data_IF_431059660975
#
_entry.id   IF_431059660975
#
_cell.length_a   1.000
_cell.length_b   1.000
_cell.length_c   1.000
_cell.angle_alpha   90.00
_cell.angle_beta   90.00
_cell.angle_gamma   90.00
#
_symmetry.space_group_name_H-M   'P 1'
#
loop_
_entity.id
_entity.type
_entity.pdbx_description
1 polymer ?
#
# COMPACT_ATOMS: atom_id res chain seq x y z
N UNK A 1 -3.84 21.57 -13.67
CA UNK A 1 -4.81 20.53 -12.72
C UNK A 1 -5.57 19.71 -13.64
N UNK A 2 -4.81 18.28 -13.89
CA UNK A 2 -6.60 17.27 -14.73
C UNK A 2 -7.81 17.25 -13.46
N UNK A 3 -9.08 17.69 -14.00
CA UNK A 3 -9.88 17.56 -13.28
C UNK A 3 -10.41 16.13 -13.23
N UNK A 4 -10.17 15.35 -11.95
CA UNK A 4 -10.55 14.41 -12.11
C UNK A 4 -12.01 13.96 -12.14
N UNK A 5 -12.57 12.80 -12.66
CA UNK A 5 -13.88 12.88 -12.56
C UNK A 5 -14.12 11.48 -11.77
N UNK A 6 -15.51 11.70 -11.40
CA UNK A 6 -15.62 10.96 -10.13
C UNK A 6 -17.21 10.25 -10.41
N UNK A 7 -17.41 8.80 -10.54
CA UNK A 7 -18.49 7.78 -10.41
C UNK A 7 -18.93 7.03 -9.79
N UNK A 8 -20.54 7.11 -9.77
CA UNK A 8 -20.46 6.53 -8.50
C UNK A 8 -21.45 4.58 -8.55
N UNK A 9 -20.26 4.28 -7.54
CA UNK A 9 -20.09 3.14 -7.48
C UNK A 9 -20.72 2.99 -6.01
N UNK A 10 -21.60 1.43 -5.99
CA UNK A 10 -21.85 0.54 -4.90
C UNK A 10 -20.89 0.23 -3.91
N UNK A 11 -20.94 0.11 -2.94
CA UNK A 11 -19.82 -0.90 -1.65
C UNK A 11 -21.00 -2.10 -1.78
N UNK A 12 -20.03 -2.94 -2.36
CA UNK A 12 -20.11 -4.47 -2.37
C UNK A 12 -19.69 -5.40 -1.43
N UNK A 13 -19.14 -4.74 -0.18
CA UNK A 13 -18.55 -5.49 0.52
C UNK A 13 -18.19 -4.38 1.46
N UNK A 14 -18.16 -4.11 3.12
CA UNK A 14 -17.15 -3.79 3.95
C UNK A 14 -17.03 -4.55 5.12
N UNK A 15 -15.78 -5.34 5.40
CA UNK A 15 -15.18 -6.33 6.16
C UNK A 15 -14.31 -5.59 6.94
N UNK A 16 -14.25 -6.06 8.49
CA UNK A 16 -13.36 -5.30 8.94
C UNK A 16 -12.27 -6.30 9.12
N UNK A 17 -11.23 -5.80 8.91
CA UNK A 17 -9.37 -6.18 8.59
C UNK A 17 -9.18 -6.62 10.37
N UNK A 18 -8.79 -5.94 10.92
CA UNK A 18 -8.11 -5.24 12.05
C UNK A 18 -9.47 -4.89 12.95
N UNK A 19 -9.17 -4.55 14.48
CA UNK A 19 -9.48 -3.23 15.14
C UNK A 19 -9.58 -2.36 14.82
N UNK A 20 -8.63 -1.54 13.90
CA UNK A 20 -8.61 -0.09 13.85
C UNK A 20 -8.31 -0.34 11.99
N UNK A 21 -9.30 -1.10 11.36
CA UNK A 21 -8.64 -0.92 10.06
C UNK A 21 -10.37 -1.84 9.54
N UNK A 22 -10.67 -1.48 8.05
CA UNK A 22 -11.64 -1.82 7.29
C UNK A 22 -11.10 -2.14 5.49
N UNK A 23 -11.37 -3.45 4.93
CA UNK A 23 -11.45 -3.06 3.36
C UNK A 23 -12.66 -3.26 2.95
N UNK A 24 -12.57 -2.53 1.84
CA UNK A 24 -14.30 -1.92 1.29
C UNK A 24 -13.96 -2.27 -0.52
N UNK A 25 -14.93 -2.99 -0.79
CA UNK A 25 -15.24 -3.69 -2.25
C UNK A 25 -16.38 -2.45 -2.77
N UNK A 26 -15.75 -2.11 -3.92
CA UNK A 26 -16.77 -1.23 -4.85
C UNK A 26 -17.13 -2.13 -6.33
N UNK A 27 -18.35 -2.30 -6.40
CA UNK A 27 -18.69 -3.13 -7.57
C UNK A 27 -18.33 -2.29 -9.11
N UNK A 28 -17.94 -3.10 -9.85
CA UNK A 28 -17.73 -1.75 -11.19
C UNK A 28 -18.35 -2.56 -12.03
N UNK A 29 -19.44 -1.89 -12.62
CA UNK A 29 -20.18 -2.66 -13.58
C UNK A 29 -19.20 -2.16 -15.29
N UNK A 30 -19.50 -2.84 -15.73
CA UNK A 30 -18.60 -3.52 -17.18
C UNK A 30 -18.58 -1.90 -18.46
N UNK A 31 -19.65 -1.13 -18.20
CA UNK A 31 -19.55 -0.03 -18.85
C UNK A 31 -18.21 1.22 -18.39
N UNK A 32 -18.08 0.93 -17.09
CA UNK A 32 -16.34 1.22 -16.32
C UNK A 32 -15.26 0.50 -16.02
N UNK A 33 -15.40 -0.63 -16.74
CA UNK A 33 -14.02 -1.52 -16.78
C UNK A 33 -13.06 -0.75 -17.32
N UNK A 34 -12.85 -0.16 -18.40
CA UNK A 34 -11.83 0.57 -19.40
C UNK A 34 -11.33 1.50 -18.43
N UNK A 35 -12.52 2.74 -17.49
CA UNK A 35 -12.02 4.16 -17.03
C UNK A 35 -11.40 3.52 -15.83
N UNK A 36 -11.77 2.57 -15.09
CA UNK A 36 -10.97 1.67 -13.97
C UNK A 36 -9.99 0.36 -14.50
N UNK A 37 -9.56 0.24 -14.80
CA UNK A 37 -8.40 -0.55 -15.44
C UNK A 37 -7.17 0.25 -15.23
N UNK A 38 -6.39 -0.36 -14.35
CA UNK A 38 -5.32 0.47 -13.14
C UNK A 38 -4.29 -0.56 -13.71
N UNK A 39 -3.11 0.22 -13.05
CA UNK A 39 -1.80 -0.25 -12.92
C UNK A 39 -1.68 -1.06 -11.20
N UNK A 40 -1.03 -1.77 -10.67
CA UNK A 40 -1.00 -1.89 -9.67
C UNK A 40 -0.67 -1.16 -9.06
N UNK A 41 -0.42 -1.12 -7.48
CA UNK A 41 -0.36 0.74 -6.88
C UNK A 41 -0.83 2.06 -7.28
N UNK A 42 -2.05 2.00 -8.12
CA UNK A 42 -2.37 3.18 -8.03
C UNK A 42 -3.41 3.45 -6.76
N UNK A 43 -3.99 4.49 -7.09
CA UNK A 43 -4.91 5.04 -5.94
C UNK A 43 -6.40 5.06 -6.54
N UNK A 44 -6.98 5.22 -5.89
CA UNK A 44 -8.69 6.32 -6.06
C UNK A 44 -8.59 7.71 -5.07
N UNK A 45 -9.65 8.76 -5.58
CA UNK A 45 -9.94 9.63 -4.94
C UNK A 45 -11.39 8.82 -4.31
N UNK A 46 -11.88 9.40 -3.12
CA UNK A 46 -13.34 9.20 -2.48
C UNK A 46 -13.94 10.03 -2.07
N UNK A 47 -14.82 10.52 -2.97
CA UNK A 47 -15.72 12.04 -2.41
C UNK A 47 -16.80 11.52 -1.66
N UNK A 48 -16.88 12.54 -0.57
CA UNK A 48 -18.22 12.53 0.57
C UNK A 48 -18.24 13.41 1.30
N UNK A 49 -19.66 13.55 1.46
CA UNK A 49 -20.06 14.71 2.06
C UNK A 49 -20.21 14.61 3.50
N UNK A 50 -19.69 15.50 4.36
CA UNK A 50 -19.81 15.50 6.19
C UNK A 50 -19.93 16.59 6.76
N UNK A 51 -20.76 17.05 7.25
CA UNK A 51 -21.45 18.36 8.08
C UNK A 51 -21.61 19.60 7.18
N UNK A 52 -22.48 18.93 5.53
CA UNK A 52 -22.69 20.24 4.79
C UNK A 52 -21.32 20.10 3.81
N UNK A 53 -20.23 20.00 4.00
CA UNK A 53 -18.92 19.84 3.41
C UNK A 53 -19.10 19.15 2.66
N UNK A 54 -18.43 19.08 1.27
CA UNK A 54 -17.71 17.97 0.53
C UNK A 54 -16.22 17.76 0.33
N UNK A 55 -15.82 16.61 1.00
CA UNK A 55 -14.14 15.85 0.89
C UNK A 55 -13.55 15.14 0.49
N UNK A 56 -12.87 14.98 -0.11
CA UNK A 56 -12.42 14.19 -0.68
C UNK A 56 -10.97 13.21 -0.02
N UNK A 57 -10.54 12.15 -0.38
CA UNK A 57 -9.41 11.19 0.34
C UNK A 57 -8.98 10.29 -0.62
N UNK A 58 -7.58 10.22 -0.79
CA UNK A 58 -7.21 9.33 -1.43
C UNK A 58 -7.02 7.61 -0.72
N UNK A 59 -7.10 6.90 -1.42
CA UNK A 59 -6.44 5.24 -1.15
C UNK A 59 -6.39 4.59 -2.13
N UNK A 60 -5.27 4.01 -1.47
CA UNK A 60 -4.38 2.73 -3.04
C UNK A 60 -5.20 2.09 -2.88
N UNK A 61 -5.15 1.18 -3.79
CA UNK A 61 -5.90 0.25 -4.49
C UNK A 61 -5.58 -1.14 -4.06
N UNK A 62 -5.98 -1.56 -3.76
CA UNK A 62 -5.20 -3.46 -3.00
C UNK A 62 -5.93 -4.82 -3.84
N UNK A 63 -7.02 -4.40 -4.75
CA UNK A 63 -7.27 -5.25 -5.47
C UNK A 63 -6.35 -5.65 -6.43
N UNK A 64 -5.93 -6.65 -7.38
CA UNK A 64 -5.57 -6.20 -8.29
C UNK A 64 -6.03 -6.26 -9.91
N UNK A 65 -5.48 -5.77 -11.06
CA UNK A 65 -6.60 -5.20 -11.95
C UNK A 65 -7.46 -6.42 -12.23
N UNK A 66 -8.46 -5.18 -13.59
CA UNK A 66 -9.44 -7.07 -14.24
C UNK A 66 -9.64 -7.38 -13.85
N UNK A 67 -10.53 -7.11 -12.12
CA UNK A 67 -11.84 -7.56 -11.37
C UNK A 67 -12.89 -6.81 -11.56
N UNK A 68 -14.15 -7.58 -11.62
CA UNK A 68 -15.35 -6.60 -11.37
C UNK A 68 -15.93 -5.80 -9.98
N UNK A 69 -14.22 -5.67 -9.57
CA UNK A 69 -15.12 -4.85 -7.92
C UNK A 69 -13.14 -3.78 -8.03
N UNK A 70 -13.18 -2.45 -7.54
CA UNK A 70 -11.77 -2.23 -6.70
C UNK A 70 -12.29 -2.24 -5.20
N UNK A 71 -11.02 -2.60 -4.76
CA UNK A 71 -11.22 -3.29 -3.35
C UNK A 71 -9.30 -1.68 -2.75
N UNK A 72 -9.85 -1.10 -1.66
CA UNK A 72 -9.04 0.00 -0.65
C UNK A 72 -9.63 -0.89 0.65
N UNK A 73 -8.38 -0.72 1.45
CA UNK A 73 -7.96 -0.93 2.64
C UNK A 73 -7.62 0.52 3.85
N UNK A 74 -8.59 0.84 4.63
CA UNK A 74 -9.14 1.79 5.18
C UNK A 74 -8.68 1.59 7.03
N UNK A 75 -7.19 2.57 7.42
CA UNK A 75 -7.23 2.29 8.56
C UNK A 75 -7.88 3.64 9.37
N UNK A 76 -8.56 3.22 10.57
CA UNK A 76 -9.54 4.22 11.22
C UNK A 76 -8.33 4.85 12.13
N UNK A 77 -9.24 6.34 11.92
CA UNK A 77 -8.37 7.31 12.71
C UNK A 77 -9.42 8.11 13.72
N UNK A 78 -9.18 8.05 15.04
CA UNK A 78 -10.53 8.48 15.48
C UNK A 78 -10.68 9.75 15.48
N UNK A 79 -11.76 10.26 15.80
CA UNK A 79 -12.64 11.45 15.13
C UNK A 79 -11.99 11.88 14.01
N UNK A 80 -11.46 10.99 12.97
CA UNK A 80 -11.11 11.23 11.82
C UNK A 80 -12.59 11.16 10.46
N UNK A 81 -12.66 12.47 9.79
CA UNK A 81 -13.70 12.64 8.96
C UNK A 81 -14.68 11.14 7.76
N UNK A 82 -13.45 10.50 7.05
CA UNK A 82 -13.85 9.21 6.32
C UNK A 82 -14.24 8.01 7.15
N UNK A 83 -13.41 8.23 8.91
CA UNK A 83 -13.83 6.97 9.67
C UNK A 83 -15.12 6.97 9.47
N UNK A 84 -15.55 8.38 10.33
CA UNK A 84 -17.00 8.62 10.74
C UNK A 84 -17.86 8.80 9.95
N UNK A 85 -17.64 9.06 7.99
CA UNK A 85 -18.22 8.63 6.98
C UNK A 85 -18.56 7.04 6.99
N UNK A 86 -17.86 6.38 7.11
CA UNK A 86 -17.55 5.11 7.01
C UNK A 86 -18.96 4.07 7.80
N UNK A 87 -18.49 4.50 9.38
CA UNK A 87 -19.41 4.40 10.01
C UNK A 87 -20.91 4.32 9.71
N UNK A 88 -21.33 5.28 9.49
CA UNK A 88 -22.72 5.43 8.42
C UNK A 88 -22.89 4.46 7.14
N UNK A 89 -21.82 3.92 6.58
CA UNK A 89 -21.83 3.26 5.35
C UNK A 89 -22.85 1.93 5.42
N UNK A 90 -23.41 1.41 4.24
CA UNK A 90 -23.74 -0.33 4.64
C UNK A 90 -23.56 -0.90 3.25
N UNK A 91 -24.11 -1.86 2.71
CA UNK A 91 -23.77 -2.56 1.44
C UNK A 91 -24.72 -2.00 1.10
N UNK A 92 -24.17 -1.69 -0.64
CA UNK A 92 -25.21 -1.28 -1.79
C UNK A 92 -25.59 0.36 -1.77
N UNK A 93 -24.96 1.22 -0.19
CA UNK A 93 -24.71 2.38 -0.26
C UNK A 93 -24.22 3.06 -1.87
N UNK A 94 -24.08 4.20 -2.08
CA UNK A 94 -23.55 4.46 -3.61
C UNK A 94 -22.40 5.69 -2.97
N UNK A 95 -21.27 5.43 -2.80
CA UNK A 95 -20.45 6.27 -3.31
C UNK A 95 -19.45 7.21 -4.50
N UNK A 96 -19.63 8.20 -4.31
CA UNK A 96 -18.09 9.23 -5.56
C UNK A 96 -16.78 8.52 -5.55
N UNK A 97 -16.47 7.81 -6.32
CA UNK A 97 -15.07 6.95 -6.67
C UNK A 97 -14.53 7.73 -8.02
N UNK A 98 -13.35 8.46 -8.12
CA UNK A 98 -12.42 8.95 -8.92
C UNK A 98 -12.25 7.93 -9.67
N UNK A 99 -11.65 7.57 -11.12
CA UNK A 99 -10.78 6.85 -12.13
C UNK A 99 -9.50 6.73 -11.59
N UNK A 100 -9.04 5.80 -11.08
CA UNK A 100 -7.43 5.31 -10.58
C UNK A 100 -6.10 6.41 -11.62
N UNK A 101 -5.51 6.69 -10.54
CA UNK A 101 -4.33 7.57 -10.75
C UNK A 101 -3.42 7.22 -9.99
N UNK A 102 -1.57 7.61 -10.09
CA UNK A 102 -0.81 7.74 -9.50
C UNK A 102 0.38 7.02 -10.46
N UNK A 103 1.41 7.35 -9.62
CA UNK A 103 3.03 6.87 -10.59
C UNK A 103 3.69 5.64 -9.54
N UNK A 104 3.19 5.39 -8.21
CA UNK A 104 3.53 4.06 -7.24
C UNK A 104 3.35 3.09 -8.32
N UNK A 105 4.12 2.40 -9.48
CA UNK A 105 3.41 1.49 -10.36
C UNK A 105 4.82 0.69 -10.75
N UNK A 106 4.61 -0.64 -10.85
CA UNK A 106 5.94 -1.35 -11.27
C UNK A 106 5.94 -1.08 -12.69
N UNK A 107 7.25 -0.60 -12.97
CA UNK A 107 7.56 0.33 -14.48
C UNK A 107 7.94 -1.17 -15.54
N UNK A 108 8.19 -2.20 -15.02
CA UNK A 108 8.69 -3.28 -16.41
C UNK A 108 7.74 -4.74 -15.53
N UNK A 109 6.88 -4.81 -17.05
CA UNK A 109 6.25 -6.22 -16.77
C UNK A 109 7.05 -7.77 -16.40
N UNK A 110 8.48 -7.23 -16.82
CA UNK A 110 9.16 -8.43 -16.88
C UNK A 110 10.16 -8.27 -15.78
N UNK A 111 10.12 -7.48 -14.58
CA UNK A 111 10.56 -7.51 -13.34
C UNK A 111 10.56 -9.14 -12.15
N UNK A 112 11.32 -9.29 -12.38
CA UNK A 112 11.81 -10.41 -11.44
C UNK A 112 12.21 -10.69 -10.28
N UNK A 113 13.12 -9.36 -9.73
CA UNK A 113 12.92 -9.28 -8.47
C UNK A 113 12.56 -7.99 -7.92
N UNK A 114 11.78 -8.21 -7.02
CA UNK A 114 11.55 -6.87 -6.32
C UNK A 114 11.52 -7.11 -4.36
N UNK A 115 11.83 -5.59 -4.17
CA UNK A 115 12.03 -5.54 -2.74
C UNK A 115 10.52 -4.71 -2.50
N UNK A 116 9.56 -5.27 -1.35
CA UNK A 116 8.35 -4.62 -1.30
C UNK A 116 8.74 -4.04 0.05
N UNK A 117 8.42 -2.99 1.04
CA UNK A 117 8.70 -2.56 1.75
C UNK A 117 7.57 -1.83 2.58
N UNK A 118 6.59 -2.04 3.89
CA UNK A 118 5.57 -1.40 4.17
C UNK A 118 5.88 -1.30 5.61
N UNK A 119 5.02 -0.09 5.94
CA UNK A 119 4.32 0.02 6.81
C UNK A 119 2.99 0.17 7.43
N UNK A 120 2.68 -0.32 8.50
CA UNK A 120 1.17 -0.11 8.50
C UNK A 120 0.69 -0.39 7.76
N UNK A 121 -0.97 0.95 7.28
CA UNK A 121 -1.66 0.70 6.35
C UNK A 121 -1.03 1.18 4.51
N UNK A 122 0.52 1.50 4.91
CA UNK A 122 1.07 1.43 3.32
C UNK A 122 1.39 -0.10 2.94
N UNK A 123 0.63 -1.03 2.90
CA UNK A 123 0.80 -2.52 2.74
C UNK A 123 -0.67 -2.51 1.56
N UNK A 124 -1.39 -1.33 1.90
CA UNK A 124 -2.48 -1.38 0.72
C UNK A 124 -1.96 -1.33 -0.49
N UNK A 125 -1.09 -0.50 -1.62
CA UNK A 125 -0.73 -0.21 -2.88
C UNK A 125 0.25 -1.52 -2.96
N UNK A 126 1.30 -2.18 -1.82
CA UNK A 126 1.82 -3.59 -1.78
C UNK A 126 1.05 -4.42 -2.50
N UNK A 127 0.16 -4.12 -1.57
CA UNK A 127 -1.19 -5.63 -1.87
C UNK A 127 -1.31 -6.06 -3.59
N UNK A 128 -1.59 -4.68 -4.40
CA UNK A 128 -1.80 -4.62 -5.59
C UNK A 128 -0.69 -5.62 -6.09
N UNK A 129 0.20 -4.46 -6.68
CA UNK A 129 1.65 -5.07 -6.13
C UNK A 129 2.07 -6.10 -6.57
N UNK A 130 2.17 -7.12 -5.27
CA UNK A 130 2.41 -8.01 -4.40
C UNK A 130 1.82 -9.42 -5.52
N UNK A 131 0.47 -9.35 -5.07
CA UNK A 131 -0.52 -10.26 -6.03
C UNK A 131 -0.69 -10.20 -7.74
N UNK A 132 -0.17 -9.08 -8.17
CA UNK A 132 -0.22 -8.53 -9.59
C UNK A 132 0.76 -9.57 -10.55
N UNK A 133 1.90 -9.01 -9.53
CA UNK A 133 3.17 -9.50 -10.10
C UNK A 133 3.60 -11.19 -9.90
N UNK A 134 2.76 -11.69 -8.91
CA UNK A 134 3.33 -13.05 -8.19
C UNK A 134 1.75 -13.83 -9.27
N UNK A 135 1.32 -13.10 -9.98
CA UNK A 135 -0.12 -14.11 -10.82
C UNK A 135 0.73 -13.71 -12.53
N UNK A 136 1.43 -12.91 -12.72
CA UNK A 136 1.34 -12.62 -14.13
C UNK A 136 2.94 -12.62 -14.28
N UNK A 137 3.77 -12.95 -13.45
CA UNK A 137 5.31 -13.93 -13.03
C UNK A 137 5.52 -14.30 -12.60
N UNK A 138 5.65 -15.76 -13.99
CA UNK A 138 6.08 -17.08 -12.52
C UNK A 138 7.55 -17.09 -12.69
N UNK A 139 8.18 -16.08 -13.18
CA UNK A 139 9.64 -16.25 -12.44
C UNK A 139 10.18 -15.38 -11.68
N UNK A 140 8.87 -14.51 -11.30
CA UNK A 140 8.98 -13.45 -10.22
C UNK A 140 9.70 -13.43 -8.29
N UNK A 141 10.47 -13.23 -8.08
CA UNK A 141 11.10 -13.48 -6.70
C UNK A 141 10.46 -12.19 -6.12
N UNK A 142 10.25 -11.80 -4.55
CA UNK A 142 10.14 -10.86 -4.04
C UNK A 142 10.05 -11.34 -3.07
N UNK A 143 10.70 -10.38 -1.88
CA UNK A 143 10.92 -9.89 -0.57
C UNK A 143 9.71 -9.03 -0.31
N UNK A 144 8.88 -9.35 0.79
CA UNK A 144 8.06 -8.44 1.50
C UNK A 144 8.63 -8.12 3.16
N UNK A 145 9.23 -7.45 3.04
CA UNK A 145 9.38 -6.38 4.41
C UNK A 145 8.32 -5.70 5.13
N UNK A 146 7.21 -6.33 6.14
CA UNK A 146 5.88 -5.82 6.10
C UNK A 146 6.26 -5.55 8.43
N UNK A 147 6.24 -3.85 8.48
CA UNK A 147 6.43 -3.63 9.98
C UNK A 147 5.03 -3.04 10.53
N UNK A 148 4.15 -3.63 11.60
CA UNK A 148 3.43 -3.14 12.51
C UNK A 148 3.88 -3.06 13.85
N UNK A 149 2.34 -2.55 14.85
CA UNK A 149 2.72 -1.97 15.97
C UNK A 149 2.71 -3.61 16.74
N UNK A 150 1.55 -4.37 16.39
CA UNK A 150 1.18 -5.69 16.84
C UNK A 150 0.82 -6.54 15.64
N UNK A 151 1.29 -8.31 15.75
CA UNK A 151 0.31 -9.06 14.71
C UNK A 151 -1.22 -8.90 14.54
N UNK A 152 -1.95 -8.26 15.52
CA UNK A 152 -3.39 -7.83 16.05
C UNK A 152 -3.93 -6.86 14.81
N UNK A 153 -2.38 -5.22 14.71
CA UNK A 153 -2.92 -4.47 14.05
C UNK A 153 -2.59 -4.44 12.51
N UNK A 154 -1.99 -5.98 12.13
CA UNK A 154 -1.31 -6.42 10.63
C UNK A 154 -2.61 -6.74 9.80
N UNK A 155 -2.90 -5.98 8.62
CA UNK A 155 -3.91 -5.88 7.61
C UNK A 155 -3.49 -6.67 6.47
N UNK A 156 -3.72 -7.82 5.86
CA UNK A 156 -3.66 -8.28 4.84
C UNK A 156 -3.90 -9.58 5.24
N UNK A 157 -3.46 -9.31 6.61
CA UNK A 157 -2.55 -11.35 7.41
C UNK A 157 -2.78 -12.38 7.06
N UNK A 158 -4.12 -12.73 6.32
CA UNK A 158 -4.55 -13.92 5.72
C UNK A 158 -4.05 -13.81 4.63
N UNK A 159 -4.32 -12.92 3.99
CA UNK A 159 -4.33 -13.20 2.58
C UNK A 159 -2.87 -12.83 2.00
N UNK A 160 -2.03 -12.43 2.72
CA UNK A 160 -0.28 -12.76 3.08
C UNK A 160 -0.16 -13.82 3.20
N UNK A 161 -0.18 -14.48 4.32
CA UNK A 161 -0.03 -16.18 4.41
C UNK A 161 -0.58 -16.62 3.27
N UNK A 162 -1.60 -16.66 2.95
CA UNK A 162 -2.05 -17.74 1.80
C UNK A 162 -1.25 -17.98 0.51
N UNK A 163 -0.73 -16.06 -0.11
CA UNK A 163 0.01 -16.18 -0.84
C UNK A 163 1.25 -16.63 -0.66
N UNK A 164 1.53 -16.25 0.32
CA UNK A 164 3.03 -17.22 1.18
C UNK A 164 3.43 -18.56 0.99
N UNK A 165 1.78 -19.47 1.17
CA UNK A 165 1.90 -20.93 1.75
C UNK A 165 1.70 -21.06 0.02
N UNK A 166 1.15 -20.28 -1.26
CA UNK A 166 0.65 -20.86 -2.40
C UNK A 166 2.28 -20.54 -3.26
N UNK A 167 2.83 -19.67 -3.00
CA UNK A 167 4.26 -19.26 -3.77
C UNK A 167 5.52 -19.52 -2.81
N UNK A 168 5.98 -20.40 -2.25
CA UNK A 168 6.87 -20.59 -1.19
C UNK A 168 8.04 -20.58 -1.83
N UNK A 169 8.18 -20.70 -3.26
CA UNK A 169 9.82 -20.72 -3.73
C UNK A 169 10.16 -19.38 -4.28
N UNK A 170 9.19 -18.28 -4.50
CA UNK A 170 8.78 -17.02 -4.95
C UNK A 170 8.31 -15.84 -3.80
N UNK A 171 8.03 -15.71 -2.57
CA UNK A 171 8.03 -15.31 -1.88
C UNK A 171 8.20 -15.16 -0.27
N UNK A 172 9.41 -14.63 -0.16
CA UNK A 172 9.82 -14.28 1.19
C UNK A 172 8.87 -13.09 1.97
N UNK A 173 8.45 -13.36 2.94
CA UNK A 173 7.76 -12.17 3.70
C UNK A 173 8.47 -12.73 5.32
N UNK A 174 8.81 -11.17 5.73
CA UNK A 174 9.56 -10.55 6.89
C UNK A 174 9.00 -9.71 7.24
N UNK A 175 7.68 -10.31 9.18
CA UNK A 175 6.80 -9.56 9.57
C UNK A 175 7.34 -8.84 10.52
N UNK A 176 7.76 -7.44 10.82
CA UNK A 176 8.14 -6.88 12.06
C UNK A 176 7.35 -6.17 13.17
N UNK A 177 7.19 -6.57 14.24
CA UNK A 177 6.70 -5.67 15.32
C UNK A 177 7.39 -4.60 16.38
N UNK A 178 7.08 -3.85 16.45
CA UNK A 178 7.16 -2.21 17.38
C UNK A 178 6.82 -2.81 18.58
N UNK A 179 5.86 -3.58 19.15
CA UNK A 179 5.21 -3.33 20.31
C UNK A 179 5.02 -4.52 20.40
N UNK A 180 5.43 -5.39 20.00
CA UNK A 180 5.00 -7.40 20.46
C UNK A 180 6.77 -7.69 20.43
N UNK A 181 6.88 -8.49 21.38
CA UNK A 181 8.38 -9.44 21.24
C UNK A 181 8.30 -10.51 20.75
N UNK A 182 8.82 -10.96 19.35
CA UNK A 182 8.95 -11.91 19.16
C UNK A 182 10.11 -12.78 19.48
N UNK A 183 9.74 -14.18 19.18
CA UNK A 183 11.00 -14.86 19.36
C UNK A 183 12.31 -14.96 18.76
N UNK A 184 12.37 -14.33 17.38
CA UNK A 184 13.84 -14.10 16.76
C UNK A 184 13.50 -12.47 17.43
N UNK A 185 15.03 -12.25 17.68
CA UNK A 185 15.11 -10.77 18.10
C UNK A 185 15.41 -9.94 17.31
N UNK A 186 15.63 -10.36 16.15
CA UNK A 186 15.80 -9.79 14.56
C UNK A 186 14.39 -8.98 14.08
N UNK A 187 13.40 -9.83 14.53
CA UNK A 187 11.72 -9.27 13.67
C UNK A 187 11.68 -8.23 14.89
N UNK A 188 11.98 -7.87 15.84
CA UNK A 188 11.36 -7.03 16.93
C UNK A 188 11.72 -5.36 16.64
N UNK A 189 11.02 -4.64 16.57
CA UNK A 189 11.24 -2.98 16.06
C UNK A 189 10.38 -2.87 14.87
N UNK A 190 11.19 -1.94 14.45
CA UNK A 190 10.99 -0.74 12.99
C UNK A 190 11.83 -1.80 11.81
N UNK A 191 11.53 -1.87 10.64
CA UNK A 191 12.27 -1.89 9.76
C UNK A 191 13.18 -0.63 9.45
N UNK A 192 14.59 -0.99 9.96
CA UNK A 192 15.76 -0.13 9.72
C UNK A 192 16.85 -0.72 8.85
N UNK A 193 17.83 0.58 8.67
CA UNK A 193 18.95 0.12 7.55
C UNK A 193 19.49 -1.12 8.07
N UNK A 194 20.09 -1.38 9.06
CA UNK A 194 20.82 -2.53 9.98
C UNK A 194 20.18 -3.74 9.61
N UNK A 195 18.77 -3.86 9.21
CA UNK A 195 17.92 -4.83 8.88
C UNK A 195 17.70 -5.26 7.66
N UNK A 196 17.99 -3.81 6.82
CA UNK A 196 18.42 -4.60 5.59
C UNK A 196 19.78 -5.11 4.99
N UNK A 197 20.66 -4.34 5.75
CA UNK A 197 21.96 -4.89 6.24
C UNK A 197 22.30 -6.62 6.22
N UNK A 198 21.10 -7.09 7.37
CA UNK A 198 21.39 -8.08 8.06
C UNK A 198 20.73 -9.01 6.81
N UNK A 199 19.51 -8.93 6.26
CA UNK A 199 19.05 -9.60 5.28
C UNK A 199 20.17 -9.69 3.90
N UNK A 200 20.69 -8.88 3.38
CA UNK A 200 21.73 -8.84 2.67
C UNK A 200 22.88 -10.01 2.77
N UNK A 201 23.57 -9.40 4.12
CA UNK A 201 24.53 -10.32 4.32
C UNK A 201 24.28 -11.62 4.47
N UNK A 202 22.85 -12.19 4.93
CA UNK A 202 22.67 -13.52 5.00
C UNK A 202 22.21 -13.78 3.86
N UNK A 203 22.50 -13.27 2.39
CA UNK A 203 21.62 -13.81 1.26
C UNK A 203 20.45 -14.04 1.14
N UNK A 204 19.71 -13.16 1.89
CA UNK A 204 18.09 -13.54 1.87
C UNK A 204 17.54 -12.11 0.77
N UNK A 205 18.37 -11.11 0.62
CA UNK A 205 18.01 -10.19 -0.04
C UNK A 205 18.95 -9.69 -1.19
N UNK A 206 19.31 -9.97 -2.26
CA UNK A 206 20.39 -9.47 -3.72
C UNK A 206 19.56 -8.04 -3.83
N UNK A 207 20.66 -6.89 -3.15
CA UNK A 207 20.42 -5.83 -3.99
C UNK A 207 21.03 -5.30 -5.13
N UNK A 208 21.82 -5.79 -5.63
CA UNK A 208 22.65 -5.90 -6.80
C UNK A 208 22.12 -6.32 -8.15
N UNK A 209 21.15 -7.67 -8.00
CA UNK A 209 19.98 -8.14 -8.98
C UNK A 209 18.49 -7.59 -8.77
N UNK A 210 18.58 -6.82 -7.93
CA UNK A 210 17.06 -6.14 -7.59
C UNK A 210 16.80 -4.93 -9.06
N UNK A 211 15.50 -5.55 -9.28
CA UNK A 211 14.59 -4.63 -10.40
C UNK A 211 13.84 -3.78 -9.83
N UNK A 212 13.49 -3.66 -8.99
CA UNK A 212 12.96 -2.63 -8.42
C UNK A 212 12.70 -2.72 -6.83
N UNK A 213 12.50 -1.49 -5.85
CA UNK A 213 11.99 -1.28 -4.71
C UNK A 213 11.11 -0.71 -4.65
N UNK A 214 9.82 -1.20 -4.17
CA UNK A 214 9.23 -0.15 -3.33
C UNK A 214 8.46 0.17 -1.90
N UNK A 215 8.91 1.43 -1.23
CA UNK A 215 8.75 1.25 0.23
C UNK A 215 7.41 2.45 0.17
N UNK A 216 6.65 2.15 1.35
CA UNK A 216 5.26 2.83 1.57
C UNK A 216 5.46 3.02 3.13
N UNK A 217 4.97 3.98 3.46
CA UNK A 217 5.20 4.07 5.17
C UNK A 217 5.26 5.66 5.37
N UNK A 218 5.59 5.68 6.96
CA UNK A 218 6.21 7.32 7.53
C UNK A 218 7.24 7.56 6.48
N UNK A 219 7.17 9.05 6.53
CA UNK A 219 8.22 9.40 6.03
C UNK A 219 10.00 9.19 6.60
N UNK A 220 10.10 9.22 8.00
CA UNK A 220 11.23 9.05 8.55
C UNK A 220 12.21 7.54 8.22
N UNK A 221 11.07 6.44 7.88
CA UNK A 221 11.34 5.16 7.81
C UNK A 221 11.58 5.48 5.92
N UNK A 222 10.92 6.02 5.17
CA UNK A 222 10.96 6.15 3.93
C UNK A 222 12.36 6.94 3.31
N UNK A 223 12.78 7.86 3.55
CA UNK A 223 13.79 8.51 3.75
C UNK A 223 14.87 7.77 4.02
N UNK A 224 15.14 7.43 4.98
CA UNK A 224 16.01 6.74 5.61
C UNK A 224 16.62 5.47 4.93
N UNK A 225 15.16 4.89 4.77
CA UNK A 225 15.68 3.38 3.62
C UNK A 225 15.94 3.56 2.14
N UNK A 226 14.97 4.68 1.49
CA UNK A 226 16.15 5.23 0.49
C UNK A 226 17.14 5.22 0.25
N UNK A 227 17.69 6.27 1.10
CA UNK A 227 19.24 6.90 1.21
C UNK A 227 20.43 5.72 1.21
N UNK A 228 19.74 4.78 2.43
CA UNK A 228 20.19 3.51 2.18
C UNK A 228 20.62 2.21 1.00
N UNK A 229 19.37 2.39 0.34
CA UNK A 229 19.36 1.52 -0.73
C UNK A 229 20.01 2.48 -1.77
N UNK A 230 20.75 3.34 -2.03
CA UNK A 230 21.14 4.86 -2.93
C UNK A 230 22.70 4.21 -2.34
N UNK A 231 22.85 4.50 -1.17
CA UNK A 231 24.39 4.55 -0.60
C UNK A 231 24.84 2.90 -0.61
N UNK A 232 24.11 1.87 -1.15
CA UNK A 232 24.57 0.26 -1.34
C UNK A 232 24.11 -0.14 -2.99
N UNK A 233 24.15 1.01 -3.98
CA UNK A 233 24.42 1.21 -5.06
C UNK A 233 23.21 0.78 -5.77
N UNK A 234 21.89 0.54 -5.12
CA UNK A 234 20.61 0.53 -5.84
C UNK A 234 20.32 1.90 -6.42
N UNK A 235 20.15 2.18 -7.91
CA UNK A 235 19.66 2.82 -8.45
C UNK A 235 18.78 3.80 -8.60
N UNK A 236 19.08 5.02 -8.35
CA UNK A 236 17.19 5.42 -7.82
C UNK A 236 16.13 5.05 -8.43
N UNK A 237 16.35 5.49 -9.75
CA UNK A 237 15.00 4.61 -11.06
C UNK A 237 14.51 3.59 -10.69
N UNK A 238 15.39 2.79 -9.96
CA UNK A 238 14.38 1.06 -9.21
C UNK A 238 13.86 1.56 -7.93
N UNK A 239 14.26 2.61 -7.16
CA UNK A 239 13.42 2.67 -6.24
C UNK A 239 12.41 3.56 -6.36
N UNK A 240 11.12 3.31 -5.66
CA UNK A 240 9.74 4.15 -5.88
C UNK A 240 8.88 4.22 -4.69
N UNK A 241 8.83 5.08 -3.71
CA UNK A 241 8.11 5.44 -2.47
C UNK A 241 6.79 6.15 -2.36
N UNK A 242 5.84 6.16 -1.62
CA UNK A 242 4.94 6.43 -1.60
C UNK A 242 4.75 6.97 0.37
N UNK A 243 4.28 8.14 0.51
CA UNK A 243 4.20 8.49 2.05
C UNK A 243 3.06 8.19 2.32
N UNK A 244 2.77 7.89 3.71
CA UNK A 244 1.91 7.62 4.61
C UNK A 244 1.89 8.19 6.34
N UNK A 245 0.88 9.33 5.63
CA UNK A 245 0.95 10.03 7.06
C UNK A 245 0.37 9.68 8.06
N UNK A 246 1.00 9.37 9.66
CA UNK A 246 0.64 9.50 10.68
C UNK A 246 -0.55 10.14 10.92
N UNK A 247 -1.56 10.39 11.31
CA UNK A 247 -2.37 11.22 11.70
C UNK A 247 -1.69 11.39 13.57
N UNK A 248 -0.50 12.61 13.60
CA UNK A 248 -0.14 12.52 15.19
C UNK A 248 -1.70 13.85 15.62
N UNK A 249 -1.82 13.94 16.90
CA UNK A 249 -2.80 14.56 17.60
C UNK A 249 -2.64 16.58 17.66
N UNK A 250 -1.51 16.72 16.63
CA UNK A 250 -0.72 17.76 16.45
C UNK A 250 -1.11 18.62 15.05
N UNK A 251 -1.51 17.30 14.25
CA UNK A 251 -1.69 17.82 12.46
C UNK A 251 -3.12 17.68 11.80
N UNK A 252 -4.37 17.95 13.10
CA UNK A 252 -5.77 17.72 12.37
C UNK A 252 -6.36 18.80 11.07
N UNK A 253 -5.29 19.87 11.09
CA UNK A 253 -5.96 20.78 9.93
C UNK A 253 -4.98 20.80 8.56
N UNK A 254 -4.34 19.55 8.38
CA UNK A 254 -3.63 19.53 6.87
C UNK A 254 -3.28 18.47 6.34
N UNK A 255 -4.41 17.59 6.63
CA UNK A 255 -3.98 16.55 5.24
C UNK A 255 -4.97 16.61 3.94
N UNK A 256 -4.28 17.43 2.78
CA UNK A 256 -4.30 18.08 2.07
C UNK A 256 -3.28 16.54 1.18
N UNK A 257 -3.79 15.39 0.49
CA UNK A 257 -3.13 14.61 -0.15
C UNK A 257 -2.17 15.42 -1.18
N UNK A 258 -0.61 16.02 -0.75
CA UNK A 258 0.02 16.85 -1.97
C UNK A 258 0.84 15.33 -2.24
N UNK A 259 0.88 15.19 -3.32
CA UNK A 259 1.74 14.12 -3.80
C UNK A 259 2.84 15.10 -4.17
N UNK A 260 3.93 14.86 -3.08
CA UNK A 260 5.07 16.08 -3.51
C UNK A 260 5.72 15.04 -4.87
N UNK A 261 5.56 14.75 -5.50
CA UNK A 261 7.23 14.56 -6.86
C UNK A 261 8.15 15.83 -6.50
N UNK A 262 8.91 15.23 -5.97
CA UNK A 262 10.02 16.31 -5.82
C UNK A 262 10.50 16.48 -7.24
N UNK A 263 10.32 18.11 -7.71
CA UNK A 263 11.04 18.29 -9.48
C UNK A 263 12.39 17.82 -9.35
N UNK A 264 12.68 16.88 -10.12
CA UNK A 264 14.10 16.32 -10.85
C UNK A 264 14.79 17.57 -11.46
N UNK A 265 15.76 18.76 -10.80
CA UNK A 265 16.28 19.50 -11.15
C UNK A 265 17.63 18.86 -12.30
N UNK A 266 17.16 19.68 -13.26
CA UNK A 266 18.00 19.54 -14.73
C UNK A 266 19.82 19.46 -14.32
#
# INVERSE_FOLDING_TARGET
MIKQTFYDLKINSIKRETAGSSRIKFSLPNSLHEKFNHKPGQYISVRFNMKEDDHTRTYSISSEPNKNFIEIGVKHIKNGMFSEFLKTKKIEDVVQISNPDGSFVVNSENANHLLLIAAGSGITPIMSILKSTLRRNNKSRITLLYSNKTYADMMYKTEIQDLKDKYLDRLLVFNFFSREIQSTEFLNGRITQDKIAYLRDANLIDLEDLDQCFICGPLDMTESLQSYLKDKGVAEKKITTELFFVATDKNIEAVSYTHLTLPTTR
#
